data_IF_473943356351
#
_entry.id   IF_473943356351
#
_cell.length_a   1.000
_cell.length_b   1.000
_cell.length_c   1.000
_cell.angle_alpha   90.00
_cell.angle_beta   90.00
_cell.angle_gamma   90.00
#
_symmetry.space_group_name_H-M   'P 1'
#
loop_
_entity.id
_entity.type
_entity.pdbx_description
1 polymer ?
#
# COMPACT_ATOMS: atom_id res chain seq x y z
N UNK A 1 16.80 -9.59 -3.90
CA UNK A 1 16.25 -8.51 -3.62
C UNK A 1 17.26 -8.66 -2.30
N UNK A 2 17.95 -7.61 -1.12
CA UNK A 2 18.68 -8.14 0.09
C UNK A 2 17.91 -7.12 1.17
N UNK A 3 17.36 -8.40 2.24
CA UNK A 3 16.85 -7.46 3.76
C UNK A 3 17.46 -7.73 4.55
N UNK A 4 17.57 -6.50 5.11
CA UNK A 4 18.48 -6.96 6.52
C UNK A 4 17.27 -6.38 7.87
N UNK A 5 17.46 -6.46 8.95
CA UNK A 5 16.39 -6.57 10.25
C UNK A 5 17.96 -5.30 10.80
N UNK A 6 17.93 -4.02 10.31
CA UNK A 6 18.30 -3.30 11.26
C UNK A 6 18.26 -3.10 12.77
N UNK A 7 17.34 -3.36 13.24
CA UNK A 7 16.62 -3.13 14.66
C UNK A 7 15.42 -3.53 15.08
N UNK A 8 14.76 -4.44 16.15
CA UNK A 8 13.63 -4.57 16.71
C UNK A 8 13.37 -3.66 18.24
N UNK A 9 12.35 -3.36 18.40
CA UNK A 9 11.79 -3.00 19.43
C UNK A 9 10.30 -3.26 19.66
N UNK A 10 10.11 -4.33 20.73
CA UNK A 10 9.19 -5.15 20.97
C UNK A 10 8.84 -6.00 19.56
N UNK A 11 7.93 -6.24 18.89
CA UNK A 11 7.64 -6.25 17.46
C UNK A 11 7.86 -5.47 16.16
N UNK A 12 7.83 -4.26 16.81
CA UNK A 12 8.17 -3.15 15.84
C UNK A 12 9.49 -3.59 15.28
N UNK A 13 9.89 -3.08 14.41
CA UNK A 13 11.32 -3.67 12.94
C UNK A 13 11.32 -2.76 12.14
N UNK A 14 12.64 -1.73 12.36
CA UNK A 14 13.35 -0.99 11.72
C UNK A 14 14.08 -2.01 10.25
N UNK A 15 13.97 -2.23 9.26
CA UNK A 15 14.78 -3.33 8.24
C UNK A 15 14.90 -2.00 7.20
N UNK A 16 15.73 -2.36 6.06
CA UNK A 16 16.72 -2.15 4.83
C UNK A 16 16.04 -2.79 3.49
N UNK A 17 15.55 -3.09 2.89
CA UNK A 17 15.38 -3.55 1.38
C UNK A 17 16.10 -2.80 0.67
N UNK A 18 16.88 -4.01 -0.18
CA UNK A 18 17.14 -3.23 -1.79
C UNK A 18 17.11 -3.62 -2.77
N UNK A 19 16.64 -3.04 -3.63
CA UNK A 19 16.02 -3.52 -4.97
C UNK A 19 17.18 -3.08 -5.80
N UNK A 20 16.31 -3.06 -7.11
CA UNK A 20 16.97 -2.59 -8.57
C UNK A 20 17.68 -1.33 -8.33
N UNK A 21 16.30 -0.39 -8.14
CA UNK A 21 16.12 0.74 -8.41
C UNK A 21 16.09 1.79 -6.81
N UNK A 22 15.80 1.35 -5.65
CA UNK A 22 16.08 1.82 -4.92
C UNK A 22 16.74 1.09 -3.27
N UNK A 23 17.22 1.54 -2.50
CA UNK A 23 17.38 1.07 -1.07
C UNK A 23 15.87 1.81 -0.20
N UNK A 24 15.06 1.29 0.52
CA UNK A 24 13.66 1.24 1.07
C UNK A 24 14.22 1.17 2.38
N UNK A 25 13.90 2.11 3.47
CA UNK A 25 13.61 2.11 5.02
C UNK A 25 12.32 1.83 4.95
N UNK A 26 12.51 0.76 6.28
CA UNK A 26 11.16 0.13 6.60
C UNK A 26 11.34 0.69 8.25
N UNK A 27 9.70 0.81 8.79
CA UNK A 27 8.82 0.74 7.82
C UNK A 27 8.04 1.71 6.96
N UNK A 28 7.79 1.47 6.13
CA UNK A 28 7.31 2.19 4.83
C UNK A 28 5.90 2.28 3.88
N UNK A 29 5.60 3.67 4.10
CA UNK A 29 4.48 3.69 2.76
C UNK A 29 4.64 3.91 1.54
N UNK A 30 3.57 2.97 0.96
CA UNK A 30 4.23 3.39 -0.32
C UNK A 30 2.85 3.85 -1.25
N UNK A 31 2.69 5.06 -1.54
CA UNK A 31 1.38 6.14 -2.32
C UNK A 31 1.21 5.52 -3.65
N UNK A 32 0.39 5.33 -3.60
CA UNK A 32 -0.98 4.77 -4.79
C UNK A 32 -1.09 5.58 -5.78
N UNK A 33 -0.03 5.03 -7.14
CA UNK A 33 -0.13 5.40 -8.46
C UNK A 33 -0.78 4.43 -9.45
N UNK A 34 -1.85 4.37 -9.22
CA UNK A 34 -3.19 3.69 -9.87
C UNK A 34 -2.51 3.47 -11.26
N UNK A 35 -2.62 4.37 -12.48
CA UNK A 35 -2.11 4.17 -13.87
C UNK A 35 -0.57 4.66 -14.06
N UNK A 36 0.43 4.15 -13.31
CA UNK A 36 1.53 5.25 -13.20
C UNK A 36 1.90 6.51 -12.79
N UNK A 37 0.19 7.08 -12.15
CA UNK A 37 0.98 8.52 -11.36
C UNK A 37 -0.14 8.38 -10.09
N UNK A 38 0.54 8.82 -8.66
CA UNK A 38 -0.32 9.23 -8.04
C UNK A 38 -0.79 10.41 -8.33
N UNK A 39 -2.43 10.10 -7.30
CA UNK A 39 -3.20 10.98 -8.21
C UNK A 39 -2.81 12.63 -7.95
N UNK A 40 -2.90 13.76 -8.84
CA UNK A 40 -2.83 15.00 -8.66
C UNK A 40 -1.15 15.54 -8.73
N UNK A 41 -0.59 14.57 -8.74
CA UNK A 41 1.03 14.94 -8.68
C UNK A 41 2.18 13.70 -9.63
N UNK A 42 2.71 14.38 -10.43
CA UNK A 42 3.87 14.19 -11.12
C UNK A 42 4.90 13.67 -10.43
N UNK A 43 6.27 13.27 -11.21
CA UNK A 43 7.36 12.61 -11.22
C UNK A 43 8.30 13.46 -10.34
N UNK A 44 8.34 14.83 -10.77
CA UNK A 44 8.79 16.30 -10.40
C UNK A 44 8.24 16.46 -9.29
N UNK A 45 6.85 16.23 -8.95
CA UNK A 45 6.33 16.38 -7.35
C UNK A 45 7.13 15.38 -6.14
N UNK A 46 7.17 13.99 -6.64
CA UNK A 46 7.30 12.74 -6.05
C UNK A 46 8.61 13.27 -5.51
N UNK A 47 9.55 13.72 -6.49
CA UNK A 47 11.00 13.85 -6.33
C UNK A 47 11.36 15.29 -5.63
N UNK A 48 10.61 16.26 -5.61
CA UNK A 48 11.25 17.68 -4.41
C UNK A 48 10.62 17.34 -3.78
N UNK A 49 8.84 16.95 -3.18
CA UNK A 49 8.62 17.44 -1.81
C UNK A 49 7.73 16.21 -1.40
N UNK A 50 7.73 15.19 -1.54
CA UNK A 50 7.16 13.53 -1.19
C UNK A 50 8.55 12.81 -0.42
N UNK A 51 9.65 12.51 -1.82
CA UNK A 51 10.46 11.63 -1.81
C UNK A 51 10.12 10.19 -1.55
N UNK A 52 8.98 9.54 -1.97
CA UNK A 52 8.67 8.21 -1.45
C UNK A 52 9.95 6.98 -1.99
N UNK A 53 10.71 6.27 -1.61
CA UNK A 53 11.41 5.61 -2.13
C UNK A 53 10.62 4.09 -2.93
N UNK A 54 9.43 4.22 -2.56
CA UNK A 54 8.93 2.82 -3.81
C UNK A 54 7.41 3.51 -3.44
N UNK A 55 6.87 3.07 -4.99
CA UNK A 55 5.64 3.60 -5.04
C UNK A 55 4.63 2.14 -5.82
N UNK A 56 3.50 2.52 -5.16
CA UNK A 56 2.51 0.69 -6.20
C UNK A 56 1.99 1.76 -7.32
N UNK A 57 1.80 0.86 -8.50
CA UNK A 57 1.23 0.94 -9.74
C UNK A 57 0.27 -0.19 -9.74
N UNK A 58 -1.33 -0.24 -10.52
CA UNK A 58 -1.98 -0.92 -9.94
C UNK A 58 -2.13 -1.73 -11.74
N UNK A 59 -1.46 -3.25 -11.48
CA UNK A 59 -1.33 -3.82 -13.13
C UNK A 59 -2.83 -3.99 -13.39
N UNK A 60 -4.05 -4.14 -13.07
CA UNK A 60 -5.16 -4.11 -13.92
C UNK A 60 -5.46 -3.26 -15.02
N UNK A 61 -5.33 -2.05 -14.09
CA UNK A 61 -5.55 -0.70 -15.07
C UNK A 61 -4.17 -0.26 -15.96
N UNK A 62 -2.70 -1.01 -15.78
CA UNK A 62 -1.65 -0.70 -17.18
C UNK A 62 -2.23 -1.30 -17.64
N UNK A 63 -2.65 -2.86 -17.49
CA UNK A 63 -2.99 -3.51 -18.45
C UNK A 63 -4.36 -2.83 -19.58
N UNK A 64 -4.85 -2.80 -18.76
CA UNK A 64 -6.04 -2.59 -19.45
C UNK A 64 -5.94 -1.29 -20.44
N UNK A 65 -5.42 -0.36 -19.41
CA UNK A 65 -5.02 1.13 -20.49
C UNK A 65 -3.61 1.82 -19.92
N UNK A 66 -2.61 2.18 -20.59
CA UNK A 66 -2.31 1.69 -21.94
C UNK A 66 -2.01 0.46 -22.44
N UNK A 67 -1.78 -0.84 -21.89
CA UNK A 67 -1.76 -2.03 -22.17
C UNK A 67 -0.06 -2.08 -21.36
N UNK A 68 0.31 -3.41 -21.18
CA UNK A 68 1.82 -3.51 -20.24
C UNK A 68 2.63 -3.63 -21.78
N UNK A 69 2.48 -4.18 -22.67
CA UNK A 69 2.99 -4.01 -24.02
C UNK A 69 3.39 -2.97 -24.46
N UNK A 70 2.73 -1.90 -24.02
CA UNK A 70 3.51 -0.23 -24.54
C UNK A 70 3.91 0.47 -23.29
N UNK A 71 3.96 -0.35 -22.37
CA UNK A 71 4.55 0.33 -21.34
C UNK A 71 6.09 -0.17 -21.78
N UNK A 72 5.80 -1.84 -21.62
CA UNK A 72 7.21 -2.51 -22.03
C UNK A 72 7.86 -1.30 -23.06
N UNK A 73 7.50 -1.32 -24.22
CA UNK A 73 8.30 -0.48 -25.26
C UNK A 73 8.41 0.75 -24.58
N UNK A 74 8.20 1.28 -23.77
CA UNK A 74 8.33 2.83 -23.29
C UNK A 74 9.38 2.79 -22.76
N UNK A 75 10.15 1.94 -21.69
CA UNK A 75 11.24 1.59 -21.29
C UNK A 75 10.30 1.43 -19.51
N UNK A 76 9.66 0.48 -19.72
CA UNK A 76 8.79 0.00 -18.55
C UNK A 76 8.22 1.13 -17.90
N UNK A 77 7.78 0.52 -16.56
CA UNK A 77 7.33 2.14 -15.76
C UNK A 77 8.10 2.87 -15.30
N UNK A 78 9.51 2.53 -15.16
CA UNK A 78 10.43 3.57 -14.47
C UNK A 78 10.61 5.10 -16.06
N UNK A 79 10.81 3.99 -16.92
CA UNK A 79 10.93 4.65 -18.27
C UNK A 79 9.46 5.81 -19.06
N UNK A 80 8.80 4.63 -18.59
CA UNK A 80 6.98 5.69 -18.87
C UNK A 80 6.75 6.87 -17.95
N UNK A 81 6.73 6.25 -16.63
CA UNK A 81 6.26 7.49 -16.04
C UNK A 81 7.41 8.76 -15.37
N UNK A 82 8.75 8.03 -15.77
CA UNK A 82 10.04 8.99 -15.02
C UNK A 82 10.62 9.45 -13.61
N UNK A 83 9.84 7.81 -12.79
CA UNK A 83 9.72 7.80 -11.75
C UNK A 83 11.08 6.91 -11.39
N UNK A 84 12.61 7.14 -10.59
CA UNK A 84 13.54 6.47 -11.21
C UNK A 84 13.55 6.18 -9.90
N UNK A 85 12.71 5.61 -8.89
CA UNK A 85 12.92 5.32 -7.55
C UNK A 85 12.00 3.57 -7.62
N UNK A 86 11.96 2.75 -7.09
CA UNK A 86 11.01 1.48 -7.22
C UNK A 86 9.43 1.42 -6.99
N UNK A 87 9.45 0.23 -8.06
CA UNK A 87 7.78 0.31 -8.05
C UNK A 87 7.30 -1.20 -7.32
N UNK A 88 6.23 -1.61 -6.55
CA UNK A 88 5.54 -2.75 -6.42
C UNK A 88 4.37 -2.78 -7.01
N UNK A 89 4.09 -3.98 -8.00
CA UNK A 89 2.75 -3.62 -8.45
C UNK A 89 1.95 -4.93 -8.12
N UNK A 90 0.50 -4.38 -7.65
CA UNK A 90 -0.61 -5.60 -7.24
C UNK A 90 -0.88 -6.41 -8.31
N UNK A 91 -1.14 -7.45 -7.94
CA UNK A 91 -1.97 -8.56 -8.89
C UNK A 91 -3.28 -8.32 -10.00
N UNK A 92 -3.63 -6.97 -9.75
CA UNK A 92 -4.53 -6.35 -10.25
C UNK A 92 -5.98 -7.51 -10.19
N UNK A 93 -6.00 -8.27 -9.30
CA UNK A 93 -7.25 -9.63 -9.06
C UNK A 93 -8.33 -8.58 -8.14
N UNK A 94 -7.88 -7.58 -7.43
CA UNK A 94 -8.91 -7.18 -6.58
C UNK A 94 -9.52 -5.86 -7.22
N UNK A 95 -9.40 -5.12 -7.99
CA UNK A 95 -9.84 -4.62 -9.46
C UNK A 95 -10.83 -5.01 -10.44
N UNK A 96 -10.05 -6.51 -10.62
CA UNK A 96 -10.33 -7.00 -11.84
C UNK A 96 -12.37 -7.67 -10.82
N UNK A 97 -11.64 -7.76 -10.16
CA UNK A 97 -12.95 -8.15 -8.42
C UNK A 97 -14.17 -6.86 -8.64
N UNK A 98 -13.53 -5.80 -7.85
CA UNK A 98 -14.37 -4.72 -7.42
C UNK A 98 -14.60 -3.50 -8.46
N UNK A 99 -14.12 -3.65 -9.84
CA UNK A 99 -14.99 -2.70 -11.46
C UNK A 99 -16.01 -3.83 -11.96
N UNK A 100 -15.30 -5.28 -11.87
CA UNK A 100 -16.13 -5.35 -13.00
C UNK A 100 -17.73 -6.08 -12.66
N UNK A 101 -18.33 -6.11 -13.57
CA UNK A 101 -20.03 -6.60 -13.30
C UNK A 101 -20.32 -8.30 -13.02
N UNK A 102 -19.42 -8.80 -13.86
CA UNK A 102 -19.13 -10.55 -14.32
C UNK A 102 -17.92 -10.71 -14.14
N UNK A 103 -17.84 -11.32 -13.08
CA UNK A 103 -16.22 -11.69 -12.60
C UNK A 103 -17.00 -13.48 -12.37
N UNK A 104 -15.88 -13.84 -13.03
CA UNK A 104 -16.03 -15.63 -13.09
C UNK A 104 -14.47 -16.24 -12.37
N UNK A 105 -14.46 -16.54 -11.53
CA UNK A 105 -13.30 -17.24 -10.80
C UNK A 105 -13.41 -18.92 -10.57
N UNK A 106 -12.43 -19.13 -10.88
CA UNK A 106 -12.39 -21.12 -11.71
C UNK A 106 -11.29 -21.26 -11.06
N UNK A 107 -10.93 -22.97 -11.16
CA UNK A 107 -9.29 -23.27 -10.86
C UNK A 107 -8.30 -22.53 -11.79
N UNK A 108 -8.41 -22.30 -12.53
CA UNK A 108 -7.32 -21.44 -13.60
C UNK A 108 -6.77 -19.88 -13.48
N UNK A 109 -7.88 -19.25 -12.85
CA UNK A 109 -7.89 -17.57 -12.81
C UNK A 109 -9.19 -16.89 -12.78
N UNK A 110 -9.10 -16.30 -12.99
CA UNK A 110 -10.27 -14.85 -12.72
C UNK A 110 -10.68 -14.50 -14.20
N UNK A 111 -11.87 -14.42 -14.97
CA UNK A 111 -12.51 -14.35 -16.15
C UNK A 111 -13.47 -12.67 -15.68
N UNK A 112 -12.87 -11.61 -16.17
CA UNK A 112 -14.03 -10.28 -15.67
C UNK A 112 -13.99 -9.44 -16.95
N UNK A 113 -14.86 -8.58 -16.97
CA UNK A 113 -15.36 -7.84 -18.51
C UNK A 113 -14.31 -6.01 -18.10
N UNK A 114 -13.52 -5.53 -18.89
CA UNK A 114 -13.00 -4.43 -18.67
C UNK A 114 -14.12 -3.40 -18.54
N UNK A 115 -13.54 -2.45 -17.48
CA UNK A 115 -14.83 -1.38 -16.55
C UNK A 115 -14.82 -0.37 -18.04
N UNK A 116 -13.82 -0.33 -18.92
CA UNK A 116 -13.25 0.53 -20.30
C UNK A 116 -14.03 0.40 -21.03
N UNK A 117 -13.85 -0.96 -21.53
CA UNK A 117 -14.35 -0.93 -22.91
C UNK A 117 -15.47 -2.20 -22.72
N UNK A 118 -15.78 -3.09 -21.94
CA UNK A 118 -16.50 -4.32 -21.67
C UNK A 118 -16.12 -5.40 -22.43
N UNK A 119 -14.56 -5.60 -22.91
CA UNK A 119 -13.77 -6.50 -23.27
C UNK A 119 -13.48 -7.44 -22.34
N UNK A 120 -13.70 -8.44 -22.60
CA UNK A 120 -13.56 -10.11 -21.71
C UNK A 120 -11.90 -10.47 -21.94
N UNK A 121 -11.67 -10.43 -20.70
CA UNK A 121 -10.22 -10.82 -19.78
C UNK A 121 -9.91 -12.32 -19.33
N UNK A 122 -9.13 -12.60 -19.06
CA UNK A 122 -8.96 -13.74 -18.60
C UNK A 122 -7.44 -13.62 -17.45
N UNK A 123 -7.49 -13.76 -16.33
CA UNK A 123 -6.34 -13.54 -15.66
C UNK A 123 -6.05 -15.12 -14.85
N UNK A 124 -4.85 -15.25 -15.24
CA UNK A 124 -3.86 -16.66 -14.82
C UNK A 124 -3.00 -16.46 -13.82
N UNK A 125 -2.27 -17.33 -13.65
CA UNK A 125 -1.43 -17.03 -12.10
C UNK A 125 -0.33 -16.73 -13.23
N UNK A 126 0.30 -17.05 -14.26
CA UNK A 126 1.26 -17.29 -14.95
C UNK A 126 0.84 -15.94 -16.37
N UNK A 127 0.12 -15.39 -16.71
CA UNK A 127 -0.32 -14.09 -16.90
C UNK A 127 -0.28 -12.70 -16.15
N UNK A 128 -0.72 -12.76 -15.29
CA UNK A 128 -0.15 -12.15 -13.99
C UNK A 128 1.45 -11.61 -13.87
N UNK A 129 2.11 -12.39 -13.99
CA UNK A 129 3.61 -12.24 -13.66
C UNK A 129 3.76 -12.12 -15.23
N UNK A 130 3.67 -12.57 -16.45
CA UNK A 130 4.03 -12.08 -17.99
C UNK A 130 3.72 -10.50 -17.66
N UNK A 131 2.22 -9.86 -17.08
CA UNK A 131 2.61 -8.15 -17.11
C UNK A 131 3.01 -7.45 -16.58
N UNK A 132 3.12 -8.15 -15.50
CA UNK A 132 3.91 -7.45 -14.24
C UNK A 132 5.47 -7.62 -15.14
N UNK A 133 6.02 -8.29 -15.17
CA UNK A 133 7.43 -8.45 -16.69
C UNK A 133 7.51 -7.70 -17.21
N UNK A 134 6.32 -7.75 -17.68
CA UNK A 134 6.25 -6.04 -18.89
C UNK A 134 6.28 -4.69 -18.39
N UNK A 135 5.67 -4.45 -16.81
CA UNK A 135 6.01 -3.27 -16.43
C UNK A 135 7.20 -2.89 -15.76
N UNK A 136 7.64 -4.23 -15.77
CA UNK A 136 9.27 -3.87 -14.79
C UNK A 136 8.99 -3.54 -13.17
N UNK A 137 8.46 -4.14 -12.41
CA UNK A 137 7.94 -3.41 -11.13
C UNK A 137 9.50 -4.41 -10.51
N UNK A 138 10.31 -3.43 -9.31
CA UNK A 138 10.66 -4.32 -8.11
C UNK A 138 10.20 -5.45 -7.80
N UNK A 139 8.73 -4.78 -7.14
CA UNK A 139 8.20 -5.77 -6.09
C UNK A 139 6.73 -6.51 -6.86
N UNK A 140 6.69 -7.76 -7.64
CA UNK A 140 5.43 -8.00 -8.09
C UNK A 140 4.32 -8.55 -6.63
N UNK A 141 3.26 -8.85 -6.95
CA UNK A 141 2.34 -9.64 -6.24
C UNK A 141 1.86 -10.81 -7.40
N UNK A 142 1.43 -11.93 -6.35
CA UNK A 142 0.33 -13.14 -6.89
C UNK A 142 -0.83 -12.63 -7.19
N UNK A 143 -1.22 -13.15 -7.91
CA UNK A 143 -2.53 -13.66 -8.05
C UNK A 143 -3.28 -14.09 -6.99
N UNK A 144 -4.33 -13.82 -6.06
CA UNK A 144 -5.06 -14.28 -4.84
C UNK A 144 -6.39 -14.58 -5.28
N UNK A 145 -7.27 -15.61 -5.05
CA UNK A 145 -9.04 -15.71 -4.53
C UNK A 145 -8.97 -14.65 -3.60
N UNK A 146 -9.61 -13.39 -3.65
CA UNK A 146 -9.94 -12.58 -2.27
C UNK A 146 -11.26 -12.65 -2.19
N UNK A 147 -11.47 -12.74 -1.24
CA UNK A 147 -12.81 -12.77 0.02
C UNK A 147 -13.69 -11.56 0.10
N UNK A 148 -14.47 -10.91 -0.56
CA UNK A 148 -14.98 -10.16 0.53
C UNK A 148 -15.93 -11.03 1.56
N UNK A 149 -15.89 -10.08 2.84
CA UNK A 149 -16.58 -10.44 4.32
C UNK A 149 -17.90 -9.53 4.19
N UNK A 150 -18.60 -9.86 4.92
CA UNK A 150 -18.91 -11.42 5.63
C UNK A 150 -19.01 -12.55 4.33
N UNK A 151 -18.61 -13.86 4.66
CA UNK A 151 -18.10 -14.70 3.83
C UNK A 151 -18.57 -16.25 4.48
N UNK A 152 -18.29 -17.54 4.10
CA UNK A 152 -19.42 -18.59 5.13
C UNK A 152 -17.64 -19.17 4.85
N UNK A 153 -17.27 -20.14 5.98
CA UNK A 153 -15.89 -20.83 6.07
C UNK A 153 -15.69 -21.36 4.86
N UNK A 154 -16.92 -22.47 4.20
CA UNK A 154 -16.39 -22.81 3.39
C UNK A 154 -15.45 -21.96 1.97
N UNK A 155 -16.55 -21.01 1.64
CA UNK A 155 -15.93 -20.09 0.72
C UNK A 155 -14.37 -19.37 1.17
N UNK A 156 -14.20 -19.04 2.20
CA UNK A 156 -13.06 -19.12 2.84
C UNK A 156 -11.67 -19.95 2.90
N UNK A 157 -12.42 -21.05 2.59
CA UNK A 157 -11.53 -22.28 3.03
C UNK A 157 -11.04 -22.70 1.44
N UNK A 158 -12.06 -22.43 0.59
CA UNK A 158 -11.46 -22.89 -0.92
C UNK A 158 -10.69 -21.56 -1.40
N UNK A 159 -10.76 -20.14 -0.96
CA UNK A 159 -10.20 -19.57 -1.32
C UNK A 159 -8.72 -19.57 -0.83
N UNK A 160 -8.89 -20.23 -0.08
CA UNK A 160 -6.73 -20.38 0.87
C UNK A 160 -6.54 -21.40 -0.21
N UNK A 161 -7.11 -22.23 0.06
CA UNK A 161 -6.74 -24.08 -1.13
C UNK A 161 -6.36 -23.13 -2.23
N UNK A 162 -6.82 -22.33 -3.45
CA UNK A 162 -7.11 -21.66 -4.66
C UNK A 162 -5.99 -21.19 -4.57
N UNK A 163 -5.77 -20.27 -3.47
CA UNK A 163 -4.38 -18.95 -3.48
C UNK A 163 -3.16 -19.73 -3.14
N UNK A 164 -3.30 -20.75 -2.50
CA UNK A 164 -2.26 -21.75 -2.47
C UNK A 164 -1.63 -22.13 -3.64
N UNK A 165 -2.27 -22.65 -4.38
CA UNK A 165 -2.33 -23.42 -5.49
C UNK A 165 -1.79 -22.66 -6.92
N UNK A 166 -2.33 -21.21 -6.80
CA UNK A 166 -1.68 -20.25 -7.39
C UNK A 166 -0.24 -19.94 -7.23
N UNK A 167 -0.63 -19.58 -5.94
CA UNK A 167 0.85 -19.52 -5.54
C UNK A 167 2.19 -20.23 -5.62
N UNK A 168 1.95 -21.51 -5.77
CA UNK A 168 2.84 -22.57 -6.38
C UNK A 168 2.98 -22.39 -8.01
N UNK A 169 2.25 -22.30 -8.42
CA UNK A 169 2.21 -21.93 -9.89
C UNK A 169 2.93 -20.87 -10.56
N UNK A 170 2.34 -19.89 -9.50
CA UNK A 170 3.40 -18.01 -9.46
C UNK A 170 4.74 -18.18 -9.91
N UNK A 171 5.26 -19.04 -8.13
CA UNK A 171 6.51 -19.36 -8.30
C UNK A 171 7.55 -20.17 -9.11
N UNK A 172 6.81 -21.34 -9.10
CA UNK A 172 7.64 -22.01 -9.98
C UNK A 172 7.59 -21.48 -11.44
N UNK A 173 6.54 -20.55 -11.69
CA UNK A 173 6.97 -19.79 -13.47
C UNK A 173 7.70 -18.85 -13.08
N UNK A 174 7.82 -18.03 -12.37
CA UNK A 174 8.43 -16.93 -11.94
C UNK A 174 9.93 -17.05 -12.05
N UNK A 175 9.92 -18.14 -10.88
CA UNK A 175 11.82 -18.74 -10.96
C UNK A 175 12.45 -18.93 -12.31
N UNK A 176 11.35 -19.88 -12.92
CA UNK A 176 11.79 -20.62 -14.39
C UNK A 176 11.86 -18.98 -15.60
N UNK A 177 11.14 -18.60 -15.24
CA UNK A 177 11.59 -16.93 -16.46
C UNK A 177 12.59 -16.49 -15.85
N UNK A 178 12.81 -16.07 -14.93
CA UNK A 178 14.43 -15.61 -13.68
C UNK A 178 15.74 -17.07 -14.85
N UNK A 179 15.39 -18.00 -14.66
CA UNK A 179 16.43 -18.99 -15.24
C UNK A 179 16.29 -18.44 -16.73
N UNK A 180 15.50 -18.10 -17.41
CA UNK A 180 15.52 -17.69 -18.71
C UNK A 180 16.45 -16.18 -19.25
N UNK A 181 16.61 -15.32 -17.94
CA UNK A 181 16.87 -13.96 -18.42
C UNK A 181 16.29 -13.05 -17.71
N UNK A 182 14.92 -13.27 -17.88
CA UNK A 182 13.58 -12.48 -17.92
C UNK A 182 13.34 -12.26 -16.27
N UNK A 183 13.50 -10.92 -15.88
CA UNK A 183 12.94 -10.35 -14.68
C UNK A 183 14.02 -10.69 -13.55
N UNK A 184 15.16 -10.91 -13.75
CA UNK A 184 16.26 -11.38 -13.28
C UNK A 184 16.49 -10.26 -11.87
N UNK A 185 16.15 -9.18 -11.62
CA UNK A 185 16.41 -8.16 -10.78
C UNK A 185 15.09 -8.07 -9.89
N UNK A 186 13.72 -8.76 -10.50
CA UNK A 186 12.58 -8.18 -9.75
C UNK A 186 12.33 -9.18 -8.89
N UNK A 187 11.38 -9.09 -7.72
CA UNK A 187 10.91 -10.21 -6.56
C UNK A 187 9.40 -10.10 -6.64
N UNK A 188 9.39 -11.46 -6.13
CA UNK A 188 7.80 -11.74 -5.89
C UNK A 188 7.07 -11.93 -4.47
N UNK A 189 6.36 -11.40 -3.91
CA UNK A 189 5.24 -11.31 -2.81
C UNK A 189 4.32 -12.42 -3.37
N UNK A 190 3.93 -13.38 -1.94
CA UNK A 190 3.25 -14.26 -1.67
C UNK A 190 1.61 -13.32 -0.92
N UNK A 191 0.48 -13.53 -0.95
CA UNK A 191 -0.10 -12.72 -0.37
C UNK A 191 -1.12 -13.87 0.59
N UNK A 192 -1.32 -13.86 2.05
CA UNK A 192 -2.07 -14.79 2.87
C UNK A 192 -2.93 -14.19 3.39
N UNK A 193 -4.21 -15.17 2.72
CA UNK A 193 -5.72 -15.02 3.19
C UNK A 193 -6.03 -15.91 4.24
N UNK A 194 -7.34 -15.28 4.42
CA UNK A 194 -8.15 -16.59 6.39
C UNK A 194 -8.91 -15.70 6.69
N UNK A 195 -9.32 -14.31 6.26
CA UNK A 195 -10.53 -13.62 6.94
C UNK A 195 -10.08 -13.06 7.99
N UNK A 196 -11.09 -12.62 9.14
CA UNK A 196 -10.69 -12.68 10.72
C UNK A 196 -10.31 -13.98 10.97
N UNK A 197 -9.88 -15.63 10.86
CA UNK A 197 -10.31 -16.12 11.14
C UNK A 197 -8.41 -16.86 11.74
N UNK A 198 -8.18 -16.98 12.67
CA UNK A 198 -7.17 -17.70 13.10
C UNK A 198 -6.50 -18.88 12.78
N UNK A 199 -7.34 -19.71 12.89
CA UNK A 199 -6.84 -21.13 12.07
C UNK A 199 -6.72 -21.02 10.44
N UNK A 200 -7.71 -20.40 9.82
CA UNK A 200 -7.75 -19.88 8.57
C UNK A 200 -6.14 -18.85 8.17
N UNK A 201 -5.71 -18.25 8.86
CA UNK A 201 -4.61 -17.25 8.97
C UNK A 201 -3.74 -18.51 9.31
N UNK A 202 -3.55 -18.77 10.14
CA UNK A 202 -2.38 -19.68 10.14
C UNK A 202 -2.12 -20.99 8.78
N UNK A 203 -2.84 -21.75 8.99
CA UNK A 203 -2.95 -22.35 7.49
C UNK A 203 -2.29 -21.97 6.20
N UNK A 204 -2.97 -20.59 5.65
CA UNK A 204 -3.27 -19.90 4.51
C UNK A 204 -1.31 -19.79 4.77
N UNK A 205 -0.74 -18.56 6.23
CA UNK A 205 0.41 -18.62 6.66
C UNK A 205 1.56 -19.80 6.23
N UNK A 206 1.28 -20.70 6.98
CA UNK A 206 1.89 -22.10 6.88
C UNK A 206 2.20 -22.42 5.58
N UNK A 207 1.43 -22.72 4.81
CA UNK A 207 1.85 -23.34 3.41
C UNK A 207 2.35 -22.43 2.58
N UNK A 208 1.82 -20.68 1.97
CA UNK A 208 2.74 -19.72 1.78
C UNK A 208 4.22 -19.66 2.13
N UNK A 209 4.50 -19.50 3.36
CA UNK A 209 5.59 -19.17 3.71
C UNK A 209 6.82 -20.91 3.69
N UNK A 210 6.93 -21.37 3.54
CA UNK A 210 6.89 -23.15 2.82
C UNK A 210 7.49 -22.80 1.32
N UNK A 211 7.30 -21.99 0.95
CA UNK A 211 7.39 -21.61 -0.55
C UNK A 211 8.82 -20.56 -0.61
N UNK A 212 9.43 -20.68 -1.97
CA UNK A 212 10.52 -19.55 -2.07
C UNK A 212 9.93 -18.31 -2.61
N UNK A 213 9.64 -17.67 -1.74
CA UNK A 213 8.66 -15.90 -2.21
C UNK A 213 10.37 -14.82 -1.70
N UNK A 214 10.17 -14.07 -1.87
CA UNK A 214 10.95 -12.94 -1.45
C UNK A 214 10.74 -11.94 -0.53
N UNK A 215 9.46 -12.33 0.01
CA UNK A 215 8.24 -11.63 1.12
C UNK A 215 6.69 -12.09 1.15
N UNK A 216 6.15 -11.57 2.05
CA UNK A 216 5.22 -12.00 1.97
C UNK A 216 4.03 -10.96 2.38
N UNK A 217 2.59 -10.58 1.99
CA UNK A 217 1.91 -9.77 2.33
C UNK A 217 0.28 -10.29 3.09
N UNK A 218 -0.24 -9.15 3.77
CA UNK A 218 -1.22 -9.74 4.66
C UNK A 218 -2.39 -9.43 4.14
N UNK A 219 -2.93 -10.08 2.89
CA UNK A 219 -4.09 -9.40 1.99
C UNK A 219 -6.07 -9.70 2.87
N UNK A 220 -6.88 -9.58 2.63
CA UNK A 220 -8.21 -9.47 2.76
C UNK A 220 -8.92 -8.89 4.41
N UNK A 221 -8.07 -7.76 4.56
CA UNK A 221 -8.13 -6.87 5.62
C UNK A 221 -8.86 -5.66 5.28
N UNK A 222 -9.39 -4.62 5.92
CA UNK A 222 -9.77 -3.31 5.96
C UNK A 222 -10.38 -3.74 4.71
N UNK A 223 -11.46 -4.56 4.56
CA UNK A 223 -12.77 -4.89 3.38
C UNK A 223 -13.97 -4.44 4.68
N UNK A 224 -14.12 -4.30 5.93
CA UNK A 224 -15.70 -3.62 6.78
C UNK A 224 -15.61 -4.85 8.02
N UNK A 225 -14.18 -5.17 8.62
CA UNK A 225 -14.19 -5.54 10.26
C UNK A 225 -13.82 -4.57 11.17
N UNK A 226 -13.98 -4.51 12.16
CA UNK A 226 -13.71 -3.99 13.30
C UNK A 226 -12.27 -3.62 13.21
N UNK A 227 -11.31 -2.18 13.63
CA UNK A 227 -10.13 -2.06 13.84
C UNK A 227 -9.13 -2.90 14.50
N UNK A 228 -9.75 -3.25 15.99
CA UNK A 228 -9.23 -4.11 16.97
C UNK A 228 -9.16 -5.73 16.22
N UNK A 229 -9.90 -5.71 15.50
CA UNK A 229 -10.18 -7.21 14.65
C UNK A 229 -9.09 -7.42 13.52
N UNK A 230 -8.77 -6.65 13.16
CA UNK A 230 -8.19 -6.09 11.91
C UNK A 230 -6.21 -6.25 13.08
N UNK A 231 -6.26 -6.03 14.41
CA UNK A 231 -5.10 -5.54 14.61
C UNK A 231 -4.77 -6.93 15.40
N UNK A 232 -5.83 -7.51 15.79
CA UNK A 232 -5.72 -9.33 16.22
C UNK A 232 -5.12 -9.67 14.97
N UNK A 233 -5.82 -9.85 14.19
CA UNK A 233 -5.32 -11.12 12.85
C UNK A 233 -4.48 -10.65 12.47
N UNK A 234 -3.48 -8.82 12.47
CA UNK A 234 -2.53 -8.99 11.82
C UNK A 234 -1.50 -9.42 13.48
N UNK A 235 -1.70 -9.48 14.47
CA UNK A 235 -0.92 -9.67 15.62
C UNK A 235 -0.75 -11.25 15.25
N UNK A 236 -1.60 -11.97 15.21
CA UNK A 236 -1.85 -13.29 15.02
C UNK A 236 -0.86 -13.91 13.47
N UNK A 237 -1.34 -13.46 12.63
CA UNK A 237 -0.68 -13.95 11.38
C UNK A 237 0.98 -13.02 11.50
N UNK A 238 1.49 -12.18 11.80
CA UNK A 238 3.09 -12.05 11.68
C UNK A 238 3.49 -13.23 12.80
N UNK A 239 2.92 -13.92 13.60
CA UNK A 239 3.90 -15.09 14.60
C UNK A 239 4.15 -16.03 13.39
N UNK A 240 3.54 -16.31 12.27
CA UNK A 240 3.68 -17.67 11.28
C UNK A 240 4.40 -16.90 10.18
N UNK A 241 5.13 -15.46 9.98
CA UNK A 241 5.48 -14.64 9.08
C UNK A 241 7.44 -15.08 9.15
N UNK A 242 8.02 -15.40 8.15
CA UNK A 242 9.49 -15.68 8.48
C UNK A 242 10.19 -14.28 9.01
N UNK A 243 10.84 -13.98 9.64
CA UNK A 243 11.71 -13.25 10.33
C UNK A 243 12.70 -11.81 9.28
N UNK A 244 13.05 -13.10 8.44
CA UNK A 244 14.34 -12.86 7.60
C UNK A 244 13.31 -12.30 6.08
N UNK A 245 12.14 -11.98 6.25
CA UNK A 245 11.26 -11.56 4.68
C UNK A 245 10.78 -10.57 5.14
N UNK A 246 10.52 -9.80 4.04
CA UNK A 246 9.72 -8.22 4.60
C UNK A 246 8.03 -8.56 5.13
N UNK A 247 7.71 -7.79 5.62
CA UNK A 247 5.56 -7.88 5.57
C UNK A 247 5.17 -6.79 5.45
N UNK A 248 4.76 -6.59 4.81
CA UNK A 248 2.98 -5.96 3.79
C UNK A 248 1.76 -6.24 4.06
N UNK A 249 1.63 -4.85 4.87
CA UNK A 249 -0.26 -4.99 4.83
C UNK A 249 -0.43 -4.19 4.05
N UNK A 250 -1.51 -4.64 2.85
CA UNK A 250 -1.94 -4.44 1.62
C UNK A 250 -3.34 -3.37 2.54
N UNK A 251 -3.48 -2.62 1.20
CA UNK A 251 -4.62 -1.25 1.70
C UNK A 251 -5.18 -0.54 3.39
N UNK A 252 -4.31 -0.97 3.74
CA UNK A 252 -4.30 0.07 5.20
C UNK A 252 -3.08 1.03 5.70
N UNK A 253 -3.32 2.14 6.01
CA UNK A 253 -4.71 2.36 6.74
C UNK A 253 -5.10 4.27 6.73
N UNK A 254 -5.49 4.53 8.01
CA UNK A 254 -5.40 5.33 8.71
C UNK A 254 -4.06 5.75 9.25
N UNK A 255 -3.43 6.75 10.09
CA UNK A 255 -2.15 6.93 10.65
C UNK A 255 -2.26 6.30 12.14
N UNK A 256 -3.22 6.26 12.77
CA UNK A 256 -3.82 5.53 13.76
C UNK A 256 -3.02 3.49 13.10
N UNK A 257 -3.90 3.22 12.47
CA UNK A 257 -3.61 1.80 11.71
C UNK A 257 -2.49 1.90 11.70
N UNK A 258 -1.38 2.77 11.21
CA UNK A 258 0.07 2.29 10.71
C UNK A 258 0.77 2.06 12.09
N UNK A 259 0.41 3.03 12.87
CA UNK A 259 1.49 3.33 14.18
C UNK A 259 0.97 1.83 15.08
N UNK A 260 -0.60 1.18 14.72
CA UNK A 260 -0.56 -0.26 15.68
C UNK A 260 0.03 -1.11 14.70
N UNK A 261 -0.15 -1.30 13.46
CA UNK A 261 0.31 -2.38 12.33
C UNK A 261 2.08 -2.24 12.71
N UNK A 262 2.77 -1.07 12.85
CA UNK A 262 4.06 -1.41 12.66
C UNK A 262 4.67 -1.76 13.84
N UNK A 263 3.84 -1.57 15.04
CA UNK A 263 3.54 -2.37 16.69
C UNK A 263 3.46 -3.63 16.33
N UNK A 264 2.70 -4.46 15.55
CA UNK A 264 3.09 -5.82 15.38
C UNK A 264 3.68 -6.43 14.02
N UNK A 265 4.82 -5.81 14.37
CA UNK A 265 5.68 -6.36 13.14
C UNK A 265 5.84 -5.95 11.48
N UNK A 266 5.00 -5.15 11.02
CA UNK A 266 4.73 -4.70 9.76
C UNK A 266 5.37 -4.03 9.26
N UNK A 267 5.77 -4.11 7.76
CA UNK A 267 7.28 -3.57 7.43
C UNK A 267 6.78 -2.38 6.67
N UNK A 268 5.80 -2.91 5.77
CA UNK A 268 5.54 -2.15 4.44
C UNK A 268 3.85 -1.90 4.54
N UNK A 269 3.26 -0.43 3.63
CA UNK A 269 1.65 -0.05 3.54
C UNK A 269 1.52 0.54 2.49
N UNK A 270 0.38 0.47 2.00
CA UNK A 270 -0.43 1.33 0.81
C UNK A 270 -1.70 1.66 1.57
N UNK A 271 -2.21 2.75 0.85
CA UNK A 271 -3.30 2.77 0.68
C UNK A 271 -4.15 3.98 -0.14
N UNK A 272 -4.76 4.12 -0.79
CA UNK A 272 -5.24 5.06 -1.33
C UNK A 272 -6.07 6.42 -0.57
N UNK A 273 -6.09 6.28 0.88
CA UNK A 273 -6.92 7.21 1.71
C UNK A 273 -5.68 8.58 1.54
N UNK A 274 -4.55 8.57 2.10
CA UNK A 274 -4.16 10.09 1.79
C UNK A 274 -4.20 10.79 0.79
N UNK A 275 -4.36 10.35 -0.35
CA UNK A 275 -4.47 11.07 -2.06
C UNK A 275 -6.53 11.17 -2.07
N UNK A 276 -6.97 10.21 -1.79
CA UNK A 276 -8.86 10.32 -1.12
C UNK A 276 -9.08 11.09 -0.60
N UNK A 277 -8.68 11.17 0.14
CA UNK A 277 -8.90 12.55 1.68
C UNK A 277 -9.00 13.76 1.07
N UNK A 278 -7.54 13.94 0.83
CA UNK A 278 -7.31 15.07 0.61
C UNK A 278 -8.11 15.99 -0.56
N UNK A 279 -8.19 14.93 -1.52
CA UNK A 279 -9.22 15.88 -2.82
C UNK A 279 -10.89 15.59 -1.67
N UNK A 280 -11.68 15.00 -0.82
CA UNK A 280 -12.78 15.34 -0.26
C UNK A 280 -12.42 16.62 0.81
N UNK A 281 -11.25 17.37 0.98
CA UNK A 281 -11.02 17.98 1.80
C UNK A 281 -10.66 17.55 3.15
N UNK A 282 -10.38 16.22 3.65
CA UNK A 282 -9.99 16.06 4.69
C UNK A 282 -8.09 15.87 4.80
N UNK A 283 -8.15 16.61 5.64
CA UNK A 283 -6.28 16.14 5.82
C UNK A 283 -5.31 15.90 7.07
N UNK A 284 -4.28 15.61 7.14
CA UNK A 284 -4.31 14.58 8.23
C UNK A 284 -3.25 15.56 9.04
N UNK A 285 -3.29 15.74 10.30
CA UNK A 285 -2.42 15.93 11.12
C UNK A 285 -1.65 15.21 12.34
N UNK A 286 -0.57 15.98 13.00
CA UNK A 286 0.15 15.80 14.17
C UNK A 286 -1.51 15.77 15.30
N UNK A 287 -1.99 16.60 15.15
CA UNK A 287 -3.15 16.39 16.05
C UNK A 287 -4.47 15.91 15.54
N UNK A 288 -4.42 14.98 14.54
CA UNK A 288 -5.88 14.43 14.15
C UNK A 288 -6.21 14.76 12.55
N UNK A 289 -7.72 14.74 12.36
CA UNK A 289 -7.85 15.37 11.25
C UNK A 289 -8.55 16.77 11.29
N UNK A 290 -7.77 17.59 10.04
CA UNK A 290 -8.76 18.99 9.77
C UNK A 290 -9.36 18.39 8.69
N UNK A 291 -10.86 19.19 8.46
CA UNK A 291 -11.98 18.80 7.15
C UNK A 291 -11.99 20.65 7.25
N UNK A 292 -11.02 20.95 6.06
CA UNK A 292 -10.59 22.32 5.34
C UNK A 292 -12.15 23.02 4.89
N UNK A 293 -13.33 21.90 5.16
CA UNK A 293 -14.64 23.23 4.48
C UNK A 293 -14.86 24.00 6.12
N UNK A 294 -14.80 23.46 6.93
CA UNK A 294 -15.32 24.31 7.90
C UNK A 294 -15.32 25.76 7.84
N UNK A 295 -16.20 26.16 8.15
CA UNK A 295 -16.08 27.57 8.53
C UNK A 295 -15.10 28.68 9.51
N UNK A 296 -14.49 27.98 10.76
CA UNK A 296 -13.90 28.45 11.17
C UNK A 296 -12.36 28.50 10.38
N UNK A 297 -12.17 27.72 9.20
CA UNK A 297 -11.03 28.58 8.55
C UNK A 297 -10.73 29.44 8.10
N UNK A 298 -11.65 30.07 7.76
CA UNK A 298 -12.74 31.23 7.06
C UNK A 298 -11.33 32.58 7.00
N UNK A 299 -10.69 32.77 7.80
CA UNK A 299 -9.90 33.87 7.90
C UNK A 299 -8.91 33.06 9.45
N UNK A 300 -8.13 31.70 9.13
CA UNK A 300 -7.69 31.24 9.89
C UNK A 300 -6.20 31.35 9.39
N UNK A 301 -4.89 31.91 9.36
CA UNK A 301 -3.93 32.54 9.06
C UNK A 301 -2.82 31.13 9.57
N UNK A 302 -3.50 30.02 10.15
CA UNK A 302 -2.30 29.05 10.44
C UNK A 302 -2.23 28.06 9.61
N UNK A 303 -0.89 27.42 9.60
CA UNK A 303 -0.42 25.90 9.02
C UNK A 303 -1.66 25.27 8.69
N UNK A 304 -1.74 24.30 8.17
CA UNK A 304 -2.68 22.60 8.47
C UNK A 304 -2.45 22.46 9.80
N UNK A 305 -1.00 22.01 9.72
CA UNK A 305 0.03 21.00 11.18
C UNK A 305 1.07 22.25 11.40
N UNK A 306 0.98 23.00 12.53
CA UNK A 306 1.83 23.76 13.26
C UNK A 306 3.82 22.68 13.24
N UNK A 307 3.55 21.38 13.48
CA UNK A 307 4.46 20.28 13.30
C UNK A 307 5.23 20.00 12.11
N UNK A 308 4.35 19.96 10.77
CA UNK A 308 4.70 19.56 9.79
C UNK A 308 5.63 20.36 9.05
N UNK A 309 6.70 19.69 8.52
CA UNK A 309 7.58 20.74 7.70
C UNK A 309 7.64 20.74 5.60
N UNK A 310 6.38 19.85 5.52
CA UNK A 310 6.06 19.64 4.16
C UNK A 310 6.04 21.74 3.87
N UNK A 311 6.27 21.47 2.34
CA UNK A 311 6.33 22.46 1.56
C UNK A 311 4.95 23.67 1.65
N UNK A 312 3.65 23.16 2.03
CA UNK A 312 2.27 23.61 1.93
C UNK A 312 1.96 23.78 3.40
N UNK A 313 2.60 23.71 4.72
CA UNK A 313 2.58 24.05 5.69
C UNK A 313 3.51 25.42 6.09
N UNK A 314 4.72 25.16 5.35
CA UNK A 314 5.60 26.23 5.32
C UNK A 314 5.37 28.00 4.80
N UNK A 315 4.20 27.26 3.83
CA UNK A 315 3.80 28.47 2.64
C UNK A 315 2.64 29.33 2.66
N UNK A 316 0.96 28.43 3.01
CA UNK A 316 0.13 28.44 3.00
C UNK A 316 -0.78 28.18 4.13
N UNK A 317 -1.93 29.49 4.34
CA UNK A 317 -2.64 29.65 5.22
C UNK A 317 -3.43 28.68 5.48
N UNK A 318 -4.48 27.78 6.30
CA UNK A 318 -6.10 27.00 6.21
C UNK A 318 -6.60 28.01 5.15
N UNK A 319 -6.78 29.33 5.87
CA UNK A 319 -7.48 30.23 4.88
C UNK A 319 -7.70 30.49 3.85
N UNK A 320 -6.29 30.37 3.18
CA UNK A 320 -6.10 29.79 1.77
C UNK A 320 -6.44 28.73 0.93
N UNK A 321 -6.13 27.67 1.67
CA UNK A 321 -6.23 26.43 1.15
C UNK A 321 -7.87 26.17 1.52
N UNK A 322 -8.33 26.88 2.07
CA UNK A 322 -9.88 26.40 2.41
C UNK A 322 -10.65 26.92 1.12
N UNK A 323 -10.08 28.21 0.58
CA UNK A 323 -10.41 29.06 -0.27
C UNK A 323 -10.28 28.61 -1.51
N UNK A 324 -8.90 27.88 -1.98
CA UNK A 324 -8.85 27.40 -3.28
C UNK A 324 -9.92 25.49 -3.79
N UNK A 325 -9.92 25.00 -1.91
CA UNK A 325 -11.14 24.14 -2.18
C UNK A 325 -12.34 24.50 -2.59
N UNK A 326 -12.56 25.29 -1.78
CA UNK A 326 -14.00 25.97 -2.17
C UNK A 326 -14.39 25.95 -3.47
N UNK A 327 -13.71 27.31 -4.01
CA UNK A 327 -13.52 27.46 -5.71
C UNK A 327 -13.07 26.04 -7.02
N UNK A 328 -12.81 25.31 -6.22
CA UNK A 328 -12.85 23.73 -6.78
C UNK A 328 -11.30 24.28 -7.63
N UNK A 329 -10.18 24.74 -6.92
CA UNK A 329 -8.75 25.10 -7.82
C UNK A 329 -8.12 23.81 -7.54
N UNK A 330 -7.61 23.39 -9.03
CA UNK A 330 -6.93 22.54 -9.35
C UNK A 330 -5.22 21.89 -8.48
N UNK A 331 -5.16 23.54 -8.28
CA UNK A 331 -3.54 24.13 -6.87
C UNK A 331 -4.09 23.01 -5.83
N UNK A 332 -5.71 23.15 -4.82
CA UNK A 332 -5.51 22.63 -3.89
C UNK A 332 -5.86 21.04 -3.96
N UNK A 333 -6.02 20.24 -4.82
CA UNK A 333 -5.80 18.57 -5.10
C UNK A 333 -4.29 18.54 -4.60
N UNK A 334 -3.36 19.05 -5.64
CA UNK A 334 -2.06 19.40 -5.31
C UNK A 334 -1.64 19.50 -4.18
N UNK A 335 -1.87 20.20 -3.20
CA UNK A 335 -1.03 21.18 -1.85
C UNK A 335 -1.53 20.00 -1.26
N UNK A 336 -2.92 19.45 -1.41
CA UNK A 336 -3.62 18.82 0.23
C UNK A 336 -2.94 17.49 -0.38
N UNK A 337 -2.46 16.91 -1.11
CA UNK A 337 -2.35 15.35 -1.47
C UNK A 337 -0.91 15.68 -1.28
N UNK A 338 0.09 16.38 -1.56
CA UNK A 338 1.47 16.71 -1.20
C UNK A 338 1.41 16.56 0.44
N UNK A 339 0.70 17.40 1.29
CA UNK A 339 0.75 17.89 2.98
C UNK A 339 0.43 16.27 3.16
N UNK A 340 -0.76 15.82 2.39
CA UNK A 340 -1.05 14.41 3.38
C UNK A 340 -0.18 12.94 3.23
N UNK A 341 0.57 12.94 2.07
CA UNK A 341 1.61 12.00 1.90
C UNK A 341 2.92 12.70 2.50
N UNK A 342 3.77 13.80 2.64
CA UNK A 342 4.57 14.08 3.19
C UNK A 342 4.21 13.87 5.07
N UNK A 343 2.93 13.92 5.25
CA UNK A 343 2.80 13.71 6.72
C UNK A 343 3.15 11.94 7.14
N UNK A 344 2.31 11.40 6.22
CA UNK A 344 2.52 9.88 6.26
C UNK A 344 3.98 9.18 5.76
N UNK A 345 4.75 9.60 5.58
CA UNK A 345 5.91 9.14 4.95
C UNK A 345 6.85 9.47 6.32
N UNK A 346 6.84 10.85 6.56
CA UNK A 346 7.06 11.80 8.03
C UNK A 346 6.69 10.39 9.13
N UNK A 347 5.83 10.21 9.26
CA UNK A 347 4.82 9.44 10.25
C UNK A 347 5.84 7.99 10.63
N UNK A 348 6.17 7.48 8.97
CA UNK A 348 6.89 6.44 9.24
C UNK A 348 8.38 6.32 9.45
N UNK A 349 9.06 7.28 9.02
CA UNK A 349 10.45 8.45 9.06
C UNK A 349 10.84 8.20 10.98
N UNK A 350 9.21 8.65 11.52
CA UNK A 350 9.60 8.85 13.18
C UNK A 350 9.33 7.68 14.33
N UNK A 351 8.86 6.38 12.96
CA UNK A 351 8.16 5.61 13.67
C UNK A 351 9.48 4.75 14.03
N UNK A 352 10.10 4.75 12.12
CA UNK A 352 11.73 3.95 12.31
C UNK A 352 12.75 4.35 13.44
N UNK A 353 12.55 6.00 13.02
CA UNK A 353 13.80 6.87 14.62
C UNK A 353 13.31 6.28 16.12
N UNK A 354 12.26 6.15 16.19
CA UNK A 354 11.74 5.47 17.43
C UNK A 354 12.32 3.84 17.97
N UNK A 355 12.13 3.15 16.61
CA UNK A 355 12.40 1.72 17.12
C UNK A 355 14.19 1.31 17.06
N UNK A 356 14.72 2.55 15.94
CA UNK A 356 16.10 2.38 16.11
C UNK A 356 16.88 2.96 17.42
N UNK A 357 15.79 3.84 18.37
CA UNK A 357 16.78 4.72 19.12
C UNK A 357 15.89 3.39 20.49
N UNK A 358 14.98 2.50 20.61
CA UNK A 358 14.46 1.77 21.31
C UNK A 358 13.37 2.45 22.32
N UNK A 359 12.66 3.12 21.57
CA UNK A 359 11.44 4.24 22.42
C UNK A 359 10.22 4.19 21.61
N UNK A 360 9.70 2.86 20.60
CA UNK A 360 8.95 2.88 20.10
C UNK A 360 7.77 3.16 20.58
N UNK A 361 7.71 2.08 21.81
CA UNK A 361 6.37 2.29 22.63
C UNK A 361 6.27 4.16 23.29
N UNK A 362 7.09 4.60 23.83
CA UNK A 362 7.12 6.09 24.18
C UNK A 362 6.76 6.87 22.91
N UNK A 363 6.96 6.80 21.81
CA UNK A 363 6.55 7.57 20.88
C UNK A 363 4.87 7.11 20.21
N UNK A 364 4.74 5.97 20.39
CA UNK A 364 3.24 5.67 20.64
C UNK A 364 2.18 6.21 21.51
N UNK A 365 2.61 6.25 22.47
CA UNK A 365 1.87 7.07 23.41
C UNK A 365 1.91 8.18 23.65
N UNK A 366 2.98 9.07 22.65
CA UNK A 366 2.95 10.58 22.03
C UNK A 366 2.24 10.85 21.62
N UNK A 367 1.95 10.21 20.26
CA UNK A 367 1.28 10.36 18.95
C UNK A 367 -0.50 9.88 19.37
N UNK A 368 -0.77 9.12 20.62
CA UNK A 368 -2.17 9.36 20.86
C UNK A 368 -2.27 10.38 21.57
N UNK A 369 -1.61 10.79 22.55
CA UNK A 369 -1.66 11.97 23.52
C UNK A 369 -1.98 13.19 22.39
N UNK A 370 -1.25 13.87 21.71
CA UNK A 370 -1.27 14.88 20.88
C UNK A 370 -2.93 14.23 20.04
N UNK A 371 -3.43 13.63 20.20
CA UNK A 371 -4.54 13.41 19.07
C UNK A 371 -5.90 13.62 20.10
N UNK A 372 -5.70 13.82 21.41
CA UNK A 372 -6.59 13.36 22.56
C UNK A 372 -7.09 14.85 23.15
N UNK A 373 -5.77 15.70 22.89
CA UNK A 373 -6.19 17.05 23.48
C UNK A 373 -6.91 17.72 22.10
N UNK A 374 -7.05 17.94 21.00
CA UNK A 374 -7.62 18.17 20.28
C UNK A 374 -9.15 18.05 20.39
N UNK A 375 -9.79 16.56 21.15
CA UNK A 375 -11.25 16.17 20.84
C UNK A 375 -11.66 17.15 22.15
N UNK A 376 -10.88 17.43 23.32
CA UNK A 376 -11.49 18.36 24.29
C UNK A 376 -11.41 19.91 23.85
N UNK A 377 -11.00 20.52 22.89
CA UNK A 377 -11.06 22.01 22.71
C UNK A 377 -12.02 21.99 21.23
N UNK A 378 -12.63 21.13 20.94
CA UNK A 378 -13.82 20.88 20.07
C UNK A 378 -15.17 21.33 20.66
N UNK A 379 -15.22 21.14 21.88
CA UNK A 379 -16.77 20.83 22.50
C UNK A 379 -16.77 22.57 23.07
#
# INVERSE_FOLDING_TARGET
>A
MDFQIDKTDGFARACTIKTAHSTIQTPVFMPVGTVGAVKTLDAMDLASFIQPEIILANTYHMYIRPGDEVVAKMGKLHGFTKYAKSFLTDSGGFQAFSLSKNVKIDEGGITFASHVDGSKHYFTPKKVIDIQHNLGSDIMMILDDLVALPATQERIASSIDRTTRWAQESIDYFRKRQSEGVGVEQNIFAIIQGGTDHAFREKSARELCAMDYDGFAIGGLSVGEANQEMYDTVEWTTQFMPEDKPRYLMGVGTPEDLVENVSRGVDMFDCVMPTRNARNGTLFTSFGRVNIKKAIYTTDEGPLDPECACMVCKTYSRSYLRHLYRARELTYFRLGTIHNLYYYLNLMKEMREAILEGRFEAFKVAFYKKREVKKEETH
#
